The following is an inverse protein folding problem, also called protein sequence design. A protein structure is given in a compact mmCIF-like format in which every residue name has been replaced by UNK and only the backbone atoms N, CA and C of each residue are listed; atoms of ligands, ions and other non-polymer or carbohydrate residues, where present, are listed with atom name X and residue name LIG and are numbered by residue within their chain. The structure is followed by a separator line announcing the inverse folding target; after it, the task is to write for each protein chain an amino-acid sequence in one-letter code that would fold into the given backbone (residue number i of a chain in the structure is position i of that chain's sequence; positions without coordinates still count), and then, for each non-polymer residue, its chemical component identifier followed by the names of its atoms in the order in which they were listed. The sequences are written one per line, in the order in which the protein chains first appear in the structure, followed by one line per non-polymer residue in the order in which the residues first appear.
data_IF_160711518687
#
_entry.id   IF_160711518687
#
_cell.length_a   1.000
_cell.length_b   1.000
_cell.length_c   1.000
_cell.angle_alpha   90.00
_cell.angle_beta   90.00
_cell.angle_gamma   90.00
#
_symmetry.space_group_name_H-M   'P 1'
#
loop_
_entity.id
_entity.type
_entity.pdbx_description
1 polymer ?
#
# COMPACT_ATOMS: atom_id res chain seq x y z
N UNK A 1 -65.30 28.31 -8.49
CA UNK A 1 -66.05 27.07 -7.49
C UNK A 1 -66.36 26.23 -7.87
N UNK A 2 -66.11 25.11 -7.79
CA UNK A 2 -66.44 23.66 -7.83
C UNK A 2 -65.76 22.72 -8.31
N UNK A 3 -64.91 21.70 -7.19
CA UNK A 3 -64.67 20.65 -7.53
C UNK A 3 -65.81 19.43 -7.81
N UNK A 4 -65.68 18.46 -8.62
CA UNK A 4 -65.54 17.20 -7.84
C UNK A 4 -64.82 16.42 -8.48
N UNK A 5 -63.74 15.16 -8.09
CA UNK A 5 -63.62 13.79 -7.65
C UNK A 5 -63.91 12.62 -8.01
N UNK A 6 -63.15 11.65 -8.49
CA UNK A 6 -62.77 10.28 -8.10
C UNK A 6 -63.15 9.28 -9.48
N UNK A 7 -62.98 8.29 -8.98
CA UNK A 7 -63.34 6.77 -9.53
C UNK A 7 -62.56 6.67 -11.04
N UNK A 8 -61.48 5.76 -10.66
CA UNK A 8 -61.35 4.02 -10.99
C UNK A 8 -62.26 3.41 -11.88
N UNK A 9 -60.66 2.34 -12.28
CA UNK A 9 -60.65 1.22 -12.95
C UNK A 9 -61.57 1.48 -14.39
N UNK A 10 -60.74 1.02 -15.24
CA UNK A 10 -60.88 -0.85 -15.98
C UNK A 10 -60.17 -0.85 -17.59
N UNK A 11 -59.52 -1.90 -17.60
CA UNK A 11 -59.12 -2.84 -18.71
C UNK A 11 -59.51 -2.11 -19.96
N UNK A 12 -58.02 -1.85 -21.06
CA UNK A 12 -57.82 -2.11 -21.93
C UNK A 12 -56.78 -3.57 -22.70
N UNK A 13 -56.58 -4.27 -22.67
CA UNK A 13 -55.79 -5.34 -22.91
C UNK A 13 -56.11 -4.77 -25.13
N UNK A 14 -54.79 -4.50 -26.08
CA UNK A 14 -54.82 -4.83 -27.24
C UNK A 14 -53.71 -4.41 -27.40
N UNK A 15 -52.72 -5.01 -27.83
CA UNK A 15 -52.08 -4.88 -29.42
C UNK A 15 -50.32 -5.32 -29.36
N UNK A 16 -50.07 -6.31 -29.98
CA UNK A 16 -49.25 -7.32 -30.48
C UNK A 16 -47.97 -6.16 -30.59
N UNK A 17 -46.92 -6.07 -29.99
CA UNK A 17 -45.82 -5.65 -31.67
C UNK A 17 -44.84 -6.56 -31.39
N UNK A 18 -44.45 -7.54 -32.45
CA UNK A 18 -43.34 -8.23 -32.27
C UNK A 18 -41.86 -6.85 -32.37
N UNK A 19 -40.71 -7.40 -31.81
CA UNK A 19 -39.70 -6.57 -31.14
C UNK A 19 -38.54 -7.46 -31.66
N UNK A 20 -37.92 -7.49 -32.34
CA UNK A 20 -36.58 -7.69 -33.42
C UNK A 20 -35.55 -8.35 -32.18
N UNK A 21 -35.22 -9.70 -32.11
CA UNK A 21 -34.29 -10.17 -30.98
C UNK A 21 -32.82 -9.16 -30.92
N UNK A 22 -32.12 -8.76 -29.91
CA UNK A 22 -30.97 -7.88 -30.06
C UNK A 22 -29.83 -9.38 -30.03
N UNK A 23 -28.91 -9.71 -30.79
CA UNK A 23 -27.76 -10.83 -30.63
C UNK A 23 -27.31 -10.75 -29.16
N UNK A 24 -27.39 -11.81 -28.36
CA UNK A 24 -26.78 -11.73 -27.10
C UNK A 24 -25.48 -11.65 -27.72
N UNK A 25 -24.40 -10.21 -27.45
CA UNK A 25 -23.02 -10.37 -27.20
C UNK A 25 -22.45 -10.99 -25.76
N UNK A 26 -21.69 -12.19 -26.39
CA UNK A 26 -20.70 -13.62 -25.54
C UNK A 26 -20.10 -12.04 -24.65
N UNK A 27 -20.68 -11.48 -23.87
CA UNK A 27 -19.27 -11.04 -22.50
C UNK A 27 -17.97 -11.95 -21.91
N UNK A 28 -17.40 -11.86 -22.89
CA UNK A 28 -16.55 -12.90 -22.30
C UNK A 28 -15.65 -12.24 -20.81
N UNK A 29 -16.21 -12.21 -19.94
CA UNK A 29 -15.66 -11.68 -18.42
C UNK A 29 -14.64 -12.80 -18.03
N UNK A 30 -13.63 -12.77 -18.47
CA UNK A 30 -12.18 -13.47 -17.89
C UNK A 30 -12.30 -12.63 -16.79
N UNK A 31 -12.13 -13.77 -15.50
CA UNK A 31 -12.36 -12.95 -13.90
C UNK A 31 -11.04 -11.99 -13.75
N UNK A 32 -11.08 -11.05 -13.65
CA UNK A 32 -9.99 -10.41 -12.78
C UNK A 32 -9.27 -11.12 -11.89
N UNK A 33 -8.67 -11.86 -12.14
CA UNK A 33 -7.76 -12.72 -10.54
C UNK A 33 -7.96 -11.70 -9.07
N UNK A 34 -8.53 -11.78 -8.33
CA UNK A 34 -8.83 -10.87 -7.27
C UNK A 34 -7.46 -10.91 -6.69
N UNK A 35 -6.84 -9.58 -6.90
CA UNK A 35 -5.45 -9.31 -5.83
C UNK A 35 -5.77 -9.86 -4.49
N UNK A 36 -5.25 -10.94 -4.22
CA UNK A 36 -5.64 -11.88 -3.19
C UNK A 36 -4.26 -11.14 -2.59
N UNK A 37 -4.04 -10.30 -1.54
CA UNK A 37 -3.51 -9.63 -0.61
C UNK A 37 -2.36 -10.94 0.02
N UNK A 38 -1.21 -11.30 -0.67
CA UNK A 38 -0.34 -12.38 0.20
C UNK A 38 0.74 -11.01 1.03
N UNK A 39 0.60 -10.36 1.27
CA UNK A 39 1.48 -9.02 2.33
C UNK A 39 1.99 -9.69 3.75
N UNK A 40 0.48 -9.59 4.53
CA UNK A 40 0.73 -9.87 5.57
C UNK A 40 1.53 -11.05 6.26
N UNK A 41 1.09 -12.43 4.74
CA UNK A 41 1.52 -14.01 5.34
C UNK A 41 3.01 -14.07 5.06
N UNK A 42 3.68 -13.32 4.21
CA UNK A 42 5.27 -13.26 4.25
C UNK A 42 5.80 -12.74 5.46
N UNK A 43 5.41 -11.94 6.08
CA UNK A 43 6.29 -11.23 7.42
C UNK A 43 5.37 -12.34 8.60
N UNK A 44 4.23 -13.03 8.73
CA UNK A 44 3.53 -13.65 9.64
C UNK A 44 5.15 -15.21 9.53
N UNK A 45 6.12 -15.56 8.74
CA UNK A 45 6.43 -16.68 8.75
C UNK A 45 7.28 -16.15 9.97
N UNK A 46 7.86 -14.60 10.22
CA UNK A 46 8.78 -14.41 11.07
C UNK A 46 8.70 -14.29 12.35
N UNK A 47 9.49 -15.23 13.19
CA UNK A 47 8.84 -14.41 15.05
C UNK A 47 9.41 -13.10 15.56
N UNK A 48 8.36 -13.03 16.11
CA UNK A 48 8.79 -11.77 16.91
C UNK A 48 10.32 -11.57 17.53
N UNK A 49 10.57 -13.03 18.22
CA UNK A 49 11.89 -13.38 19.16
C UNK A 49 12.87 -13.00 18.26
N UNK A 50 12.76 -13.11 16.86
CA UNK A 50 14.23 -13.37 16.07
C UNK A 50 14.69 -11.84 15.73
N UNK A 51 16.11 -11.77 15.89
CA UNK A 51 16.40 -10.53 15.30
C UNK A 51 16.49 -10.66 13.89
N UNK A 52 15.75 -9.23 13.55
CA UNK A 52 15.30 -9.55 11.90
C UNK A 52 16.49 -8.54 11.29
N UNK A 53 17.13 -9.28 9.79
CA UNK A 53 18.26 -8.12 9.28
C UNK A 53 17.32 -7.69 7.73
N UNK A 54 17.33 -5.79 7.69
CA UNK A 54 16.40 -6.10 6.80
C UNK A 54 17.64 -5.18 5.69
N UNK A 55 18.50 -5.25 5.34
CA UNK A 55 19.54 -4.82 4.53
C UNK A 55 18.68 -3.37 3.38
N UNK A 56 19.06 -2.26 3.34
CA UNK A 56 18.42 -1.11 2.68
C UNK A 56 19.17 -1.08 1.09
N UNK A 57 18.14 -1.33 0.04
CA UNK A 57 19.00 -1.67 -1.13
C UNK A 57 19.13 0.01 -1.70
N UNK A 58 19.70 0.93 -1.21
CA UNK A 58 20.15 2.13 -1.59
C UNK A 58 21.15 2.20 -1.46
N UNK A 59 21.58 1.23 -0.86
CA UNK A 59 23.09 1.28 -1.21
C UNK A 59 23.58 0.05 -2.12
N UNK A 60 22.91 -0.79 -2.65
CA UNK A 60 23.18 -1.55 -3.50
C UNK A 60 23.91 -1.06 -4.75
N UNK A 61 24.11 -2.04 -6.04
CA UNK A 61 24.81 -1.48 -7.08
C UNK A 61 23.37 -1.28 -7.85
N UNK A 62 22.56 -0.45 -8.17
CA UNK A 62 21.73 0.00 -9.12
C UNK A 62 21.78 -0.85 -10.24
N UNK A 63 23.04 -0.78 -11.08
CA UNK A 63 22.75 -1.33 -12.55
C UNK A 63 22.27 -2.95 -12.57
N UNK A 64 22.51 -3.73 -11.46
CA UNK A 64 22.72 -5.07 -11.54
C UNK A 64 22.17 -5.41 -9.97
N UNK A 65 20.47 -4.58 -10.00
CA UNK A 65 20.16 -4.54 -8.22
C UNK A 65 19.06 -6.08 -8.66
N UNK A 66 18.68 -6.43 -9.54
CA UNK A 66 18.11 -8.20 -9.07
C UNK A 66 19.55 -8.71 -8.68
N UNK A 67 20.44 -9.11 -9.18
CA UNK A 67 21.19 -10.01 -8.31
C UNK A 67 21.92 -9.65 -7.24
N UNK A 68 21.77 -8.16 -6.84
CA UNK A 68 22.03 -7.70 -5.50
C UNK A 68 20.92 -8.33 -4.42
N UNK A 69 20.11 -8.31 -4.67
CA UNK A 69 19.21 -8.70 -3.84
C UNK A 69 19.04 -10.41 -3.46
N UNK A 70 19.34 -11.01 -4.91
CA UNK A 70 19.31 -12.39 -4.64
C UNK A 70 21.02 -12.85 -3.48
N UNK A 71 21.92 -12.13 -4.19
CA UNK A 71 23.07 -12.26 -3.43
C UNK A 71 22.73 -11.83 -1.37
N UNK A 72 22.57 -11.00 -1.32
CA UNK A 72 21.70 -10.86 0.59
C UNK A 72 20.72 -12.03 0.66
N UNK A 73 19.66 -12.47 0.05
CA UNK A 73 19.05 -13.55 0.11
C UNK A 73 19.77 -14.65 0.67
N UNK A 74 20.15 -15.12 -0.47
CA UNK A 74 21.61 -16.12 -0.26
C UNK A 74 22.38 -15.68 1.15
N UNK A 75 23.10 -14.57 1.37
CA UNK A 75 23.45 -14.61 2.24
C UNK A 75 23.18 -14.42 3.75
N UNK A 76 21.74 -14.72 3.50
CA UNK A 76 20.65 -14.94 5.09
C UNK A 76 19.98 -13.50 5.61
N UNK A 77 19.71 -12.71 4.54
CA UNK A 77 18.51 -11.57 5.29
C UNK A 77 17.47 -11.87 5.09
N UNK A 78 16.73 -11.30 6.04
CA UNK A 78 15.17 -12.00 6.53
C UNK A 78 14.51 -11.11 5.54
N UNK A 79 14.55 -9.56 5.32
CA UNK A 79 13.50 -8.86 4.61
C UNK A 79 14.56 -7.82 3.52
N UNK A 80 13.97 -7.53 2.75
CA UNK A 80 14.24 -5.97 2.08
C UNK A 80 14.03 -4.62 2.21
N UNK A 81 14.46 -3.80 2.65
CA UNK A 81 14.17 -2.73 2.68
C UNK A 81 14.54 -1.32 1.85
N UNK A 82 13.42 -1.13 1.76
CA UNK A 82 13.07 -0.01 0.36
C UNK A 82 13.10 1.08 0.90
N UNK A 83 13.81 2.21 0.63
CA UNK A 83 13.46 3.73 1.13
C UNK A 83 13.22 4.92 0.04
N UNK A 84 12.11 5.20 -0.01
CA UNK A 84 11.20 5.84 -0.61
C UNK A 84 10.95 7.29 -0.55
N UNK A 85 12.53 8.51 -1.40
CA UNK A 85 11.89 10.08 -1.29
C UNK A 85 11.52 10.61 -2.11
N UNK A 86 10.95 11.17 -2.15
CA UNK A 86 10.37 12.81 -3.12
C UNK A 86 10.96 13.73 -3.33
N UNK A 87 12.42 13.96 -2.79
CA UNK A 87 12.91 15.35 -2.64
C UNK A 87 12.17 16.86 -2.22
N UNK A 88 10.90 16.56 -1.06
CA UNK A 88 10.14 17.57 -0.66
C UNK A 88 10.31 17.12 1.14
N UNK A 89 9.86 16.11 1.16
CA UNK A 89 9.86 15.53 2.92
C UNK A 89 11.70 15.41 3.27
N UNK A 90 12.30 14.97 2.36
CA UNK A 90 13.83 14.68 2.68
C UNK A 90 14.35 15.21 1.03
N UNK A 91 15.61 16.31 1.18
CA UNK A 91 16.39 16.58 0.21
C UNK A 91 16.86 15.91 -1.13
N UNK A 92 16.71 14.40 -1.02
CA UNK A 92 17.13 13.48 -1.96
C UNK A 92 15.63 12.84 -2.80
N UNK A 93 16.14 12.25 -4.07
CA UNK A 93 14.84 11.60 -4.46
C UNK A 93 15.32 10.28 -5.17
N UNK A 94 14.86 8.73 -4.49
CA UNK A 94 15.57 7.81 -4.57
C UNK A 94 14.81 6.88 -5.74
N UNK A 95 13.68 5.93 -5.62
CA UNK A 95 13.08 5.35 -6.24
C UNK A 95 11.52 5.29 -5.47
N UNK A 96 10.59 4.59 -6.98
CA UNK A 96 9.14 4.65 -6.67
C UNK A 96 8.57 3.03 -6.95
N UNK A 97 7.38 2.75 -6.97
CA UNK A 97 6.84 1.94 -7.12
C UNK A 97 7.60 0.97 -8.07
N UNK A 98 7.61 1.46 -9.07
CA UNK A 98 8.38 0.78 -10.07
C UNK A 98 9.65 -0.42 -9.73
N UNK A 99 10.31 -0.02 -9.12
CA UNK A 99 11.46 -0.38 -8.42
C UNK A 99 10.76 -1.34 -7.35
N UNK A 100 9.90 -1.15 -6.82
CA UNK A 100 9.40 -2.50 -5.89
C UNK A 100 8.42 -3.72 -7.13
N UNK A 101 7.75 -3.15 -7.66
CA UNK A 101 7.28 -4.20 -9.46
C UNK A 101 8.07 -4.65 -9.32
N UNK A 102 9.63 -4.57 -9.71
CA UNK A 102 10.48 -5.09 -10.47
C UNK A 102 11.77 -5.95 -9.78
N UNK A 103 11.41 -5.73 -7.98
CA UNK A 103 12.15 -6.43 -7.58
C UNK A 103 11.01 -7.81 -7.30
N UNK A 104 9.38 -7.56 -7.03
CA UNK A 104 8.91 -8.00 -6.29
C UNK A 104 8.71 -9.85 -7.15
N UNK A 105 9.05 -10.07 -8.71
CA UNK A 105 9.53 -11.44 -9.31
C UNK A 105 11.02 -11.82 -9.01
N UNK A 106 11.60 -11.19 -8.28
CA UNK A 106 12.81 -11.19 -7.93
C UNK A 106 13.38 -12.28 -6.75
N UNK A 107 12.66 -11.88 -5.57
CA UNK A 107 12.48 -12.36 -4.20
C UNK A 107 11.29 -12.86 -3.76
N UNK A 108 11.27 -13.67 -2.66
CA UNK A 108 9.93 -14.16 -2.24
C UNK A 108 9.95 -13.41 -0.30
N UNK A 109 10.92 -12.87 -0.41
CA UNK A 109 11.33 -11.88 0.69
C UNK A 109 10.75 -11.15 1.35
N UNK A 110 9.81 -10.44 2.27
CA UNK A 110 9.58 -9.38 2.68
C UNK A 110 9.78 -8.06 2.16
N UNK A 111 9.04 -7.43 1.03
CA UNK A 111 9.52 -6.14 1.10
C UNK A 111 9.02 -4.88 1.99
N UNK A 112 10.13 -4.24 2.60
CA UNK A 112 9.77 -3.47 3.60
C UNK A 112 9.96 -1.98 3.14
N UNK A 113 8.86 -1.59 2.45
CA UNK A 113 8.74 0.00 1.70
C UNK A 113 8.74 1.11 3.00
N UNK A 114 9.81 1.79 3.20
CA UNK A 114 9.98 3.16 3.49
C UNK A 114 9.87 4.26 3.22
N UNK A 115 8.21 5.10 3.85
CA UNK A 115 7.83 6.24 2.42
C UNK A 115 8.33 7.70 3.25
N UNK A 116 9.69 8.10 3.04
CA UNK A 116 9.69 9.18 3.30
C UNK A 116 9.63 10.09 2.28
N UNK A 117 8.39 10.02 2.16
CA UNK A 117 7.63 11.31 1.17
C UNK A 117 6.21 12.13 1.90
N UNK A 118 6.35 13.33 1.18
CA UNK A 118 4.84 14.35 1.86
C UNK A 118 3.28 13.65 1.39
N UNK A 119 2.49 13.50 1.70
CA UNK A 119 1.50 13.58 1.42
C UNK A 119 0.94 11.06 1.30
N UNK A 120 1.83 10.40 1.91
CA UNK A 120 2.12 9.54 1.58
C UNK A 120 0.86 8.28 1.32
N UNK A 121 -0.22 8.63 2.01
CA UNK A 121 -1.69 8.23 1.62
C UNK A 121 -2.52 8.14 -0.18
N UNK A 122 -1.79 9.22 -0.76
CA UNK A 122 -1.78 8.91 -2.04
C UNK A 122 -0.89 7.82 -3.11
N UNK A 123 0.00 7.97 -2.43
CA UNK A 123 0.83 6.86 -2.60
C UNK A 123 0.68 5.10 -2.30
N UNK A 124 0.28 5.07 -0.96
CA UNK A 124 0.28 3.80 -0.74
C UNK A 124 -0.39 2.80 -1.04
N UNK A 125 -1.31 2.87 -2.21
CA UNK A 125 -2.06 1.85 -3.29
C UNK A 125 -1.15 1.35 -4.00
N UNK A 126 0.17 2.41 -4.56
CA UNK A 126 0.68 2.15 -5.84
C UNK A 126 1.33 0.74 -5.08
N UNK A 127 2.27 1.09 -3.97
CA UNK A 127 3.46 0.31 -3.70
C UNK A 127 3.20 -0.92 -2.95
N UNK A 128 1.28 -1.08 -2.62
CA UNK A 128 0.93 -2.23 -2.10
C UNK A 128 0.60 -2.91 -3.34
N UNK A 129 0.20 -1.98 -4.39
CA UNK A 129 -0.06 -2.99 -5.94
C UNK A 129 0.80 -3.48 -6.30
N UNK A 130 2.29 -2.54 -5.96
CA UNK A 130 3.83 -3.41 -7.10
C UNK A 130 4.09 -4.61 -5.83
N UNK A 131 3.81 -4.91 -4.74
CA UNK A 131 3.94 -5.78 -3.94
C UNK A 131 4.74 -5.65 -2.58
N UNK A 132 4.75 -4.31 -1.89
CA UNK A 132 5.39 -3.70 -0.75
C UNK A 132 4.25 -4.83 0.60
N UNK A 133 5.31 -5.75 1.25
CA UNK A 133 4.57 -6.67 2.10
C UNK A 133 4.48 -5.27 3.86
N UNK A 134 5.19 -4.86 4.03
CA UNK A 134 5.21 -3.07 4.87
C UNK A 134 5.37 -2.30 4.13
N UNK A 135 4.58 -1.84 4.84
CA UNK A 135 4.76 0.04 4.15
C UNK A 135 4.61 0.87 5.71
N UNK A 136 6.09 1.46 5.88
CA UNK A 136 5.95 2.78 6.62
C UNK A 136 6.00 3.94 6.47
N UNK A 137 5.14 4.74 7.06
CA UNK A 137 4.76 6.33 7.31
C UNK A 137 5.45 6.81 8.45
N UNK A 138 5.42 8.30 7.82
CA UNK A 138 6.18 9.26 9.19
C UNK A 138 4.75 9.32 9.74
N UNK A 139 5.24 10.02 10.99
CA UNK A 139 4.22 10.12 12.16
C UNK A 139 4.20 11.59 12.34
N UNK A 140 4.98 12.40 11.55
CA UNK A 140 5.37 14.14 11.19
C UNK A 140 4.41 14.74 10.55
N UNK A 141 3.86 15.99 11.20
CA UNK A 141 2.55 16.34 10.35
C UNK A 141 3.03 16.77 9.12
N UNK A 142 4.03 17.16 9.03
CA UNK A 142 4.78 17.57 7.25
C UNK A 142 5.18 16.56 6.60
N UNK A 143 4.53 15.38 6.84
CA UNK A 143 4.57 13.84 5.82
C UNK A 143 3.10 13.46 5.91
N UNK A 144 2.38 13.32 7.17
CA UNK A 144 0.66 12.63 7.31
C UNK A 144 -0.08 13.42 8.10
N UNK A 145 -0.48 14.35 7.81
CA UNK A 145 -2.04 15.12 8.29
C UNK A 145 -2.82 14.23 9.14
N UNK A 146 -3.34 12.72 8.89
CA UNK A 146 -4.22 11.87 9.23
C UNK A 146 -3.43 10.44 9.77
N UNK A 147 -2.75 10.26 10.10
CA UNK A 147 -1.79 9.32 11.23
C UNK A 147 -2.35 7.85 10.86
N UNK A 148 -3.64 8.08 11.57
CA UNK A 148 -4.92 6.84 12.15
C UNK A 148 -5.11 6.70 10.73
N UNK A 149 -5.68 7.19 10.30
CA UNK A 149 -6.60 6.85 8.61
C UNK A 149 -5.25 6.30 7.45
N UNK A 150 -3.89 6.57 7.46
CA UNK A 150 -3.14 6.53 6.93
C UNK A 150 -2.94 4.57 7.12
N UNK A 151 -2.76 4.67 8.56
CA UNK A 151 -2.35 3.19 8.98
C UNK A 151 -3.53 2.12 8.65
N UNK A 152 -4.31 2.70 9.31
CA UNK A 152 -5.99 1.42 8.66
C UNK A 152 -5.90 1.49 7.21
N UNK A 153 -5.40 2.95 6.46
CA UNK A 153 -5.76 2.05 5.15
C UNK A 153 -4.56 1.45 4.39
N UNK A 154 -3.49 1.00 5.11
CA UNK A 154 -2.48 0.45 4.98
C UNK A 154 -2.72 -1.01 4.89
N UNK A 155 -3.23 -1.33 6.27
CA UNK A 155 -4.20 -2.59 6.69
C UNK A 155 -5.29 -3.12 5.75
N UNK A 156 -5.94 -2.18 5.48
CA UNK A 156 -7.34 -2.71 4.60
C UNK A 156 -6.90 -2.96 3.12
N UNK A 157 -5.61 -2.45 2.53
CA UNK A 157 -5.17 -3.32 1.79
C UNK A 157 -4.09 -4.21 1.80
N UNK A 158 -4.34 -5.18 2.76
CA UNK A 158 -3.74 -6.06 3.46
C UNK A 158 -2.16 -6.29 3.47
N UNK A 159 -1.73 -5.16 3.37
CA UNK A 159 -0.09 -4.80 3.96
C UNK A 159 -0.17 -4.40 5.30
N UNK A 160 1.18 -4.48 6.07
CA UNK A 160 1.62 -4.64 7.43
C UNK A 160 1.77 -2.76 7.26
N UNK A 161 1.28 -2.39 8.45
CA UNK A 161 1.47 -1.06 8.69
C UNK A 161 2.48 -0.55 9.65
N UNK A 162 3.42 0.48 9.34
CA UNK A 162 4.74 0.73 9.79
C UNK A 162 4.54 2.30 10.42
N UNK A 163 5.17 2.40 11.17
CA UNK A 163 5.25 4.11 11.83
C UNK A 163 6.41 4.67 11.97
N UNK A 164 7.13 5.36 11.41
CA UNK A 164 8.56 6.02 11.48
C UNK A 164 8.34 7.13 12.58
N UNK A 165 9.60 7.74 13.34
CA UNK A 165 9.43 8.75 14.42
C UNK A 165 11.28 9.29 13.47
N UNK A 166 10.80 10.22 13.40
CA UNK A 166 12.63 10.95 13.20
C UNK A 166 13.36 11.20 14.69
N UNK A 167 14.42 11.25 14.84
CA UNK A 167 15.32 11.34 15.83
C UNK A 167 14.43 12.44 17.11
N UNK A 168 14.17 13.69 16.43
CA UNK A 168 13.61 14.66 16.95
C UNK A 168 12.48 14.49 17.52
N UNK A 169 11.72 13.63 17.16
CA UNK A 169 9.77 13.58 16.93
C UNK A 169 9.50 12.65 18.68
N UNK A 170 8.83 13.19 19.88
CA UNK A 170 8.76 12.98 20.76
C UNK A 170 7.93 11.42 20.41
N UNK A 171 7.95 10.38 21.30
CA UNK A 171 7.67 9.07 21.26
C UNK A 171 5.78 9.38 21.48
N UNK A 172 5.72 10.26 22.30
CA UNK A 172 4.32 10.11 22.50
C UNK A 172 3.35 11.21 21.05
N UNK A 173 3.76 11.30 19.96
CA UNK A 173 3.34 11.49 18.64
C UNK A 173 2.37 10.19 17.98
N UNK A 174 3.03 8.68 18.63
CA UNK A 174 2.00 7.75 18.39
C UNK A 174 1.33 7.02 19.11
N UNK A 175 0.81 7.68 20.91
CA UNK A 175 0.36 6.86 21.50
C UNK A 175 -0.90 6.41 21.71
N UNK A 176 -1.12 7.29 20.82
CA UNK A 176 -2.87 6.59 19.74
C UNK A 176 -3.47 5.73 19.01
N UNK A 177 -2.10 5.09 18.22
CA UNK A 177 -2.31 4.43 17.21
C UNK A 177 -1.42 3.26 17.74
N UNK A 178 -0.58 2.85 18.94
CA UNK A 178 -0.13 1.83 19.00
C UNK A 178 -0.99 0.93 19.33
N UNK A 179 -2.04 0.88 20.17
CA UNK A 179 -2.81 -0.17 20.15
C UNK A 179 -3.11 -1.30 18.79
N UNK A 180 -2.88 -0.74 17.94
CA UNK A 180 -3.37 -0.96 16.80
C UNK A 180 -2.32 -1.71 15.46
N UNK A 181 -1.68 -3.14 16.48
CA UNK A 181 -0.31 -4.09 16.13
C UNK A 181 0.17 -3.42 14.80
N UNK A 182 1.16 -2.66 15.30
CA UNK A 182 2.08 -1.72 13.99
C UNK A 182 3.46 -1.98 14.26
N UNK A 183 4.55 -1.53 13.56
CA UNK A 183 5.74 -1.97 13.12
C UNK A 183 6.33 -0.26 13.55
N UNK A 184 6.97 -0.36 14.45
CA UNK A 184 7.55 1.09 14.88
C UNK A 184 9.30 1.11 14.36
N UNK A 185 9.38 2.22 13.45
CA UNK A 185 10.98 1.98 12.50
C UNK A 185 11.23 3.74 13.30
N UNK A 186 12.38 3.16 14.07
CA UNK A 186 13.27 4.66 14.88
C UNK A 186 14.25 4.92 13.95
N UNK A 187 14.20 6.10 13.08
CA UNK A 187 14.88 6.48 12.65
C UNK A 187 16.15 6.70 13.22
N UNK A 188 17.14 6.46 13.21
CA UNK A 188 18.62 6.46 13.72
C UNK A 188 19.81 7.81 13.31
N UNK A 189 18.86 8.76 12.41
CA UNK A 189 19.77 9.84 11.51
C UNK A 189 18.75 10.64 11.29
N UNK A 190 19.01 12.22 11.70
CA UNK A 190 17.92 13.02 10.91
C UNK A 190 17.66 12.91 9.47
N UNK A 191 17.22 12.34 8.70
CA UNK A 191 16.84 13.07 7.56
C UNK A 191 17.32 13.98 6.75
N UNK A 192 17.54 14.79 7.14
CA UNK A 192 17.65 16.21 6.56
C UNK A 192 19.60 16.04 6.53
N UNK A 193 20.19 15.40 6.62
CA UNK A 193 21.57 15.56 6.88
C UNK A 193 22.17 14.52 5.69
N UNK A 194 21.32 14.06 5.27
CA UNK A 194 21.72 12.84 4.27
C UNK A 194 22.32 14.01 2.68
N UNK A 195 22.87 15.20 2.66
CA UNK A 195 23.48 16.00 1.79
C UNK A 195 24.50 15.63 1.62
#
# INVERSE_FOLDING_TARGET
MATPSSSLCSSFASLRTASIGHPRGIASSTPRKAFQVRASARVDKFSKSDIIVSPSILSANFAKLGDQVKAVEVAGCDWIHVDVMDGRFVPNITIGPLVVDALRPVTDLPLDVHLMIVEPEQRVPDFIKAGADIVSVHCEQTSTIHLHRTVNQIKSLGAKAGVVLNPATPLNAIDYILDGKIMMLISAYLLSWQS
#
